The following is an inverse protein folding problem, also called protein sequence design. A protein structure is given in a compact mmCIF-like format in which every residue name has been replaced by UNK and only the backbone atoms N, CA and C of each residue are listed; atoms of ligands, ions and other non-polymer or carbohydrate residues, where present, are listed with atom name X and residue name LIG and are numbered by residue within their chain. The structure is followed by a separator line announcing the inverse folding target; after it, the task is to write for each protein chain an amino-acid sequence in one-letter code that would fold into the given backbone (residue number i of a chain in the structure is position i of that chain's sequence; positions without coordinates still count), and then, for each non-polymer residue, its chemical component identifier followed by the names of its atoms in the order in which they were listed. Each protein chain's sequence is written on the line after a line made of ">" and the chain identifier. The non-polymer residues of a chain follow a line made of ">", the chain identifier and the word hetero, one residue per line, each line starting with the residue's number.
data_IF_761660582903
#
_entry.id   IF_761660582903
#
_cell.length_a   1.000
_cell.length_b   1.000
_cell.length_c   1.000
_cell.angle_alpha   90.00
_cell.angle_beta   90.00
_cell.angle_gamma   90.00
#
_symmetry.space_group_name_H-M   'P 1'
#
loop_
_entity.id
_entity.type
_entity.pdbx_description
1 polymer ?
#
# COMPACT_ATOMS: atom_id res chain seq x y z
N UNK A 1 -7.19 14.27 7.55
CA UNK A 1 -6.04 13.41 6.98
C UNK A 1 -5.77 12.92 6.22
N UNK A 2 -6.33 12.72 5.08
CA UNK A 2 -5.83 12.91 3.12
C UNK A 2 -4.38 13.65 2.59
N UNK A 3 -4.63 14.70 3.50
CA UNK A 3 -3.51 15.90 2.35
C UNK A 3 -2.15 15.07 2.35
N UNK A 4 -1.62 14.52 3.47
CA UNK A 4 0.18 14.48 3.37
C UNK A 4 0.25 13.00 2.63
N UNK A 5 -0.54 12.09 2.61
CA UNK A 5 -0.45 10.89 1.52
C UNK A 5 -0.64 11.41 0.12
N UNK A 6 -1.83 11.75 -0.27
CA UNK A 6 -2.07 12.43 -1.22
C UNK A 6 -0.91 13.16 -1.56
N UNK A 7 -0.58 14.66 -1.42
CA UNK A 7 0.99 15.29 -2.27
C UNK A 7 1.98 14.17 -2.19
N UNK A 8 2.43 13.20 -1.63
CA UNK A 8 3.18 12.67 -1.08
C UNK A 8 3.45 11.23 -2.02
N UNK A 9 1.86 10.47 -2.36
CA UNK A 9 2.39 9.04 -2.85
C UNK A 9 2.10 9.54 -4.68
N UNK A 10 2.60 8.01 -5.70
CA UNK A 10 2.16 7.87 -6.91
C UNK A 10 1.20 7.11 -6.77
N UNK A 11 0.77 7.23 -8.07
CA UNK A 11 -1.00 6.41 -8.56
C UNK A 11 -0.01 4.98 -9.26
N UNK A 12 1.37 4.78 -9.55
CA UNK A 12 1.51 3.88 -9.80
C UNK A 12 3.24 3.31 -8.86
N UNK A 13 2.90 2.11 -8.75
CA UNK A 13 4.26 1.63 -7.77
C UNK A 13 5.73 1.76 -8.57
N UNK A 14 6.57 1.98 -7.99
CA UNK A 14 8.04 2.45 -8.70
C UNK A 14 8.86 1.59 -9.08
N UNK A 15 8.01 0.52 -8.71
CA UNK A 15 9.05 -0.96 -9.11
C UNK A 15 7.61 -2.21 -10.08
N UNK A 16 8.14 -2.92 -10.68
CA UNK A 16 6.62 -3.70 -11.12
C UNK A 16 5.99 -4.73 -9.98
N UNK A 17 4.74 -4.57 -10.17
CA UNK A 17 4.02 -4.55 -9.18
C UNK A 17 2.63 -4.96 -9.48
N UNK A 18 2.17 -6.59 -8.74
CA UNK A 18 0.74 -6.69 -9.23
C UNK A 18 -0.43 -6.08 -8.55
N UNK A 19 -0.55 -5.24 -7.43
CA UNK A 19 -1.04 -4.39 -7.06
C UNK A 19 -1.41 -3.20 -7.49
N UNK A 20 -2.75 -2.27 -8.10
CA UNK A 20 -3.20 -1.21 -8.11
C UNK A 20 -3.49 -0.17 -7.31
N UNK A 21 -3.63 0.98 -7.56
CA UNK A 21 -4.25 2.36 -6.84
C UNK A 21 -5.76 1.59 -6.84
N UNK A 22 -6.06 1.62 -5.02
CA UNK A 22 -7.85 1.34 -5.13
C UNK A 22 -8.17 -0.09 -5.05
N UNK A 23 -7.42 -1.09 -5.43
CA UNK A 23 -7.36 -2.27 -4.54
C UNK A 23 -7.69 -2.64 -3.49
N UNK A 24 -8.54 -4.02 -3.13
CA UNK A 24 -8.88 -4.10 -1.35
C UNK A 24 -8.43 -5.47 -1.38
N UNK A 25 -7.64 -5.24 -0.28
CA UNK A 25 -6.32 -6.38 0.07
C UNK A 25 -6.63 -6.51 1.43
N UNK A 26 -6.14 -7.58 2.12
CA UNK A 26 -5.84 -8.27 3.19
C UNK A 26 -4.34 -8.09 3.54
N UNK A 27 -3.95 -7.33 4.55
CA UNK A 27 -2.64 -7.38 5.07
C UNK A 27 -2.07 -7.87 6.07
N UNK A 28 -0.90 -8.90 6.48
CA UNK A 28 -0.47 -9.24 7.52
C UNK A 28 0.55 -7.92 7.96
N UNK A 29 0.18 -7.86 9.28
CA UNK A 29 0.74 -6.76 10.13
C UNK A 29 1.40 -7.25 11.06
N UNK A 30 2.92 -6.43 11.15
CA UNK A 30 4.08 -6.81 12.40
C UNK A 30 3.57 -7.59 13.28
N UNK A 31 2.74 -8.15 13.59
CA UNK A 31 2.49 -8.97 14.37
C UNK A 31 1.68 -10.03 14.45
N UNK A 32 2.13 -10.30 12.86
CA UNK A 32 1.40 -11.40 12.14
C UNK A 32 -0.36 -11.93 11.79
N UNK A 33 -0.59 -10.74 12.70
CA UNK A 33 -2.42 -10.19 12.78
C UNK A 33 -2.92 -9.98 11.06
N UNK A 34 -3.85 -10.78 10.39
CA UNK A 34 -4.44 -10.30 9.08
C UNK A 34 -5.19 -9.23 9.38
N UNK A 35 -5.55 -8.32 8.59
CA UNK A 35 -6.20 -7.08 8.95
C UNK A 35 -7.17 -6.88 7.28
N UNK A 36 -8.27 -7.53 6.97
CA UNK A 36 -9.09 -7.67 5.71
C UNK A 36 -9.66 -6.07 5.68
N UNK A 37 -10.29 -6.13 3.97
CA UNK A 37 -10.75 -4.72 3.50
C UNK A 37 -9.73 -3.55 3.45
N UNK A 38 -8.72 -3.48 3.20
CA UNK A 38 -7.81 -2.33 3.51
C UNK A 38 -7.76 -2.00 1.87
N UNK A 39 -8.01 -1.09 1.41
CA UNK A 39 -7.87 -0.08 0.01
C UNK A 39 -6.15 0.51 -0.23
N UNK A 40 -5.89 -0.08 -1.24
CA UNK A 40 -4.32 0.28 -1.82
C UNK A 40 -4.65 2.02 -1.95
N UNK A 41 -4.23 2.95 -1.26
CA UNK A 41 -4.19 4.66 -1.31
C UNK A 41 -3.23 5.40 -2.75
N UNK A 42 -1.81 4.71 -2.75
CA UNK A 42 -0.98 4.79 -3.64
C UNK A 42 0.58 4.13 -2.98
N UNK A 43 1.43 4.69 -3.67
CA UNK A 43 2.33 4.37 -3.64
C UNK A 43 3.57 4.76 -3.15
N UNK A 44 4.75 4.63 -2.48
CA UNK A 44 5.96 5.83 -2.66
C UNK A 44 6.58 5.77 -3.94
N UNK A 45 6.89 7.39 -4.48
CA UNK A 45 7.61 7.80 -5.13
C UNK A 45 9.35 7.08 -5.36
N UNK A 46 9.81 7.73 -4.65
CA UNK A 46 11.12 6.27 -4.41
C UNK A 46 10.87 5.29 -3.57
N UNK A 47 11.55 4.28 -3.38
CA UNK A 47 12.09 3.40 -2.31
C UNK A 47 13.24 3.51 -1.60
N UNK A 48 13.13 4.03 -0.04
CA UNK A 48 14.22 4.25 0.39
C UNK A 48 14.93 3.32 0.32
N UNK A 49 16.61 2.90 0.49
CA UNK A 49 17.18 1.50 0.40
C UNK A 49 17.50 1.75 1.90
N UNK A 50 17.60 2.27 2.55
CA UNK A 50 18.19 2.44 3.76
C UNK A 50 16.74 2.51 5.21
N UNK A 51 15.59 3.08 4.18
CA UNK A 51 14.81 2.60 5.68
C UNK A 51 13.53 1.82 4.53
N UNK A 52 13.66 0.80 5.22
CA UNK A 52 12.32 -0.65 4.51
C UNK A 52 12.20 -0.62 2.90
N UNK A 53 13.49 -0.98 2.39
CA UNK A 53 13.65 -0.95 0.56
C UNK A 53 12.77 -2.28 0.04
N UNK A 54 12.16 -3.26 0.53
CA UNK A 54 10.54 -3.96 0.37
C UNK A 54 9.12 -3.00 0.49
N UNK A 55 9.02 -1.90 1.26
CA UNK A 55 7.93 -1.69 1.57
C UNK A 55 7.87 -0.07 1.11
N UNK A 56 6.64 -0.31 -0.01
CA UNK A 56 6.42 0.67 -0.72
C UNK A 56 4.43 0.73 -1.09
N UNK A 57 3.78 0.14 -0.14
CA UNK A 57 2.46 0.21 -0.73
C UNK A 57 1.86 1.17 0.63
N UNK A 58 0.96 2.05 0.44
CA UNK A 58 -0.04 2.60 1.29
C UNK A 58 -1.36 2.38 1.47
N UNK A 59 -2.05 2.07 2.08
CA UNK A 59 -3.18 1.38 2.90
C UNK A 59 -3.97 2.38 3.64
N UNK A 60 -5.28 2.33 3.14
CA UNK A 60 -6.27 3.33 4.24
C UNK A 60 -6.67 3.03 5.96
N UNK A 61 -5.80 2.14 6.09
CA UNK A 61 -5.22 2.34 8.22
C UNK A 61 -4.69 2.40 8.87
N UNK A 62 -4.77 2.50 10.05
CA UNK A 62 -4.12 3.53 11.06
C UNK A 62 -3.10 3.77 11.24
N UNK A 63 -2.50 3.71 10.58
CA UNK A 63 -0.93 3.67 10.19
C UNK A 63 -0.49 4.19 8.46
N UNK A 64 -1.76 4.90 7.90
CA UNK A 64 -1.98 5.02 6.44
C UNK A 64 -0.10 5.76 6.10
N UNK A 65 0.54 6.46 6.65
CA UNK A 65 1.87 7.07 6.67
C UNK A 65 2.77 6.23 5.93
N UNK A 66 2.82 4.39 6.39
CA UNK A 66 3.48 3.65 6.96
C UNK A 66 3.48 2.56 5.86
N UNK A 67 4.45 2.66 4.69
CA UNK A 67 4.53 1.70 3.75
C UNK A 67 4.16 0.15 3.94
N UNK A 68 3.83 -0.30 4.05
CA UNK A 68 3.59 -1.55 3.58
C UNK A 68 4.21 -2.49 2.56
N UNK A 69 5.54 -4.04 2.68
CA UNK A 69 5.48 -4.61 1.64
C UNK A 69 4.46 -5.60 1.05
N UNK A 70 4.87 -5.39 -0.79
CA UNK A 70 3.58 -5.85 -1.16
C UNK A 70 3.60 -7.87 -0.81
N UNK A 71 4.47 -8.21 -0.21
CA UNK A 71 4.47 -9.42 -0.40
C UNK A 71 3.48 -9.90 1.12
N UNK A 72 3.41 -9.00 1.78
CA UNK A 72 2.52 -8.84 3.22
C UNK A 72 0.65 -8.64 2.50
N UNK A 73 0.72 -8.45 1.28
CA UNK A 73 -0.75 -8.13 0.90
C UNK A 73 -1.19 -9.61 0.20
N UNK A 74 -2.59 -9.93 0.26
CA UNK A 74 -3.30 -10.36 -0.54
C UNK A 74 -4.38 -10.29 -1.23
N UNK A 75 -4.80 -10.08 -2.55
CA UNK A 75 -5.95 -9.34 -2.84
C UNK A 75 -6.76 -10.05 -2.52
N UNK A 76 -7.98 -9.32 -2.30
CA UNK A 76 -9.10 -9.42 -1.91
C UNK A 76 -10.16 -9.13 -3.33
N UNK A 77 -10.02 -8.17 -4.09
CA UNK A 77 -10.54 -7.51 -5.08
C UNK A 77 -10.38 -6.71 -5.78
N UNK A 78 -9.53 -6.45 -7.05
CA UNK A 78 -9.53 -5.65 -8.25
C UNK A 78 -10.44 -4.48 -8.40
N UNK A 79 -9.56 -3.08 -8.47
CA UNK A 79 -10.01 -1.89 -9.14
C UNK A 79 -10.74 -2.06 -9.91
N UNK A 80 -11.81 -1.78 -10.28
CA UNK A 80 -13.08 -2.07 -11.61
C UNK A 80 -12.95 -0.91 -12.16
N UNK A 81 -12.82 0.56 -11.62
CA UNK A 81 -12.77 2.03 -12.30
C UNK A 81 -13.98 1.95 -13.20
N UNK A 82 -15.38 1.71 -12.70
CA UNK A 82 -16.49 1.77 -13.01
C UNK A 82 -17.50 2.44 -12.44
#
# INVERSE_FOLDING_TARGET
>A
MHRFVEEKMAKAAPVPCDFILGDTVTVTNGYGVEIQGKKILGFVREIDPEFRPDAFVFLDWDCYWFPVSPEKLKLESRYSGL
#
